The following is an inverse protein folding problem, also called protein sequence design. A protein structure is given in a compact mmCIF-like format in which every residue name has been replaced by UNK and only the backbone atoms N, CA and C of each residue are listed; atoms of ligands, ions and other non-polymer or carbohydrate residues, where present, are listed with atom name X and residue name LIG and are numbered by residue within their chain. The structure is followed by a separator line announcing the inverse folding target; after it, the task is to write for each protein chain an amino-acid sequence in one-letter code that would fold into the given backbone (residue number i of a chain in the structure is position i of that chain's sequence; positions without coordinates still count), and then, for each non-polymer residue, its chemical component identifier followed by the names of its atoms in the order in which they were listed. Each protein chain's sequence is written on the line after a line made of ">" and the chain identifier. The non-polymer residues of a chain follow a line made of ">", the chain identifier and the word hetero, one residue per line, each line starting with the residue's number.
data_IF_335981259760
#
_entry.id   IF_335981259760
#
_cell.length_a   1.000
_cell.length_b   1.000
_cell.length_c   1.000
_cell.angle_alpha   90.00
_cell.angle_beta   90.00
_cell.angle_gamma   90.00
#
_symmetry.space_group_name_H-M   'P 1'
#
loop_
_entity.id
_entity.type
_entity.pdbx_description
1 polymer ?
#
# COMPACT_ATOMS: atom_id res chain seq x y z
N UNK A 1 14.88 -21.41 15.22
CA UNK A 1 14.20 -19.89 15.91
C UNK A 1 13.07 -20.09 15.97
N UNK A 2 12.59 -20.57 17.20
CA UNK A 2 11.49 -20.55 17.27
C UNK A 2 10.53 -19.31 17.84
N UNK A 3 9.90 -18.67 17.80
CA UNK A 3 8.91 -17.53 18.68
C UNK A 3 7.87 -17.69 18.74
N UNK A 4 6.76 -17.54 20.13
CA UNK A 4 5.69 -17.31 20.17
C UNK A 4 5.59 -15.88 19.85
N UNK A 5 4.14 -15.29 19.16
CA UNK A 5 3.49 -14.25 18.87
C UNK A 5 2.45 -14.14 19.76
N UNK A 6 1.75 -13.30 20.74
CA UNK A 6 0.90 -12.61 21.51
C UNK A 6 0.36 -11.50 21.09
N UNK A 7 -1.26 -11.62 21.00
CA UNK A 7 -1.60 -10.27 20.03
C UNK A 7 -2.99 -10.23 21.31
N UNK A 8 -3.09 -10.62 22.85
CA UNK A 8 -3.90 -10.57 23.89
C UNK A 8 -3.90 -9.29 24.82
N UNK A 9 -3.16 -8.41 24.45
CA UNK A 9 -3.08 -7.08 24.89
C UNK A 9 -2.74 -6.09 23.82
N UNK A 10 -2.97 -6.10 22.27
CA UNK A 10 -2.86 -5.39 21.29
C UNK A 10 -3.18 -3.91 21.34
N UNK A 11 -4.03 -3.47 22.23
CA UNK A 11 -4.52 -2.38 22.33
C UNK A 11 -3.59 -1.55 23.23
N UNK A 12 -2.46 -1.87 24.16
CA UNK A 12 -1.14 -1.64 25.07
C UNK A 12 -0.03 -1.62 24.22
N UNK A 13 -0.05 -2.48 23.14
CA UNK A 13 1.34 -2.76 22.22
C UNK A 13 1.77 -1.33 21.95
N UNK A 14 3.05 -1.15 21.90
CA UNK A 14 3.36 0.14 20.60
C UNK A 14 2.75 0.14 19.39
N UNK A 15 3.13 1.47 18.33
CA UNK A 15 2.71 1.75 17.64
C UNK A 15 3.47 1.83 16.81
N UNK A 16 3.49 1.25 15.45
CA UNK A 16 4.29 2.78 14.10
C UNK A 16 3.08 2.97 13.58
N UNK A 17 3.70 3.46 12.33
CA UNK A 17 2.92 4.00 11.01
C UNK A 17 2.22 2.84 10.35
N UNK A 18 1.91 1.36 10.37
CA UNK A 18 1.85 0.63 10.29
C UNK A 18 0.17 0.33 10.93
N UNK A 19 0.68 0.67 12.18
CA UNK A 19 -0.35 0.52 13.15
C UNK A 19 0.04 -0.65 14.62
N UNK A 20 -0.54 -0.93 15.18
CA UNK A 20 -0.39 -1.76 16.32
C UNK A 20 1.31 -2.41 16.28
N UNK A 21 1.99 -3.00 16.85
CA UNK A 21 2.95 -3.66 16.86
C UNK A 21 2.41 -5.02 17.22
N UNK A 22 3.27 -6.09 16.67
CA UNK A 22 3.44 -7.66 17.79
C UNK A 22 4.33 -8.02 19.31
N UNK A 23 3.83 -8.51 19.70
CA UNK A 23 5.02 -9.14 21.16
C UNK A 23 5.43 -10.71 20.50
N UNK A 24 6.60 -10.19 20.15
CA UNK A 24 7.02 -11.62 20.01
C UNK A 24 7.99 -12.44 21.14
N UNK A 25 7.78 -13.83 21.65
CA UNK A 25 8.77 -14.43 22.41
C UNK A 25 9.65 -14.98 22.24
N UNK A 26 11.06 -15.16 22.05
CA UNK A 26 11.77 -15.89 22.05
C UNK A 26 11.97 -17.44 22.55
N UNK A 27 11.21 -18.38 21.97
CA UNK A 27 11.31 -19.45 22.85
C UNK A 27 12.61 -20.56 23.49
N UNK A 28 13.49 -19.99 22.39
CA UNK A 28 15.35 -20.94 22.10
C UNK A 28 15.71 -19.99 23.71
N UNK A 29 16.17 -20.58 24.58
CA UNK A 29 17.10 -20.70 25.30
C UNK A 29 16.79 -20.17 26.70
N UNK A 30 17.46 -20.25 28.17
CA UNK A 30 17.29 -20.05 29.51
C UNK A 30 16.43 -19.11 29.80
N UNK A 31 16.26 -18.38 29.00
CA UNK A 31 15.37 -16.98 29.52
C UNK A 31 14.93 -15.97 28.24
N UNK A 32 13.45 -16.69 28.17
CA UNK A 32 12.55 -15.91 27.32
C UNK A 32 12.48 -14.31 26.98
N UNK A 33 13.20 -13.91 26.06
CA UNK A 33 13.25 -12.31 25.55
C UNK A 33 12.25 -12.33 24.77
N UNK A 34 11.15 -10.94 25.33
CA UNK A 34 10.26 -10.56 24.56
C UNK A 34 10.77 -9.33 23.65
N UNK A 35 10.00 -8.77 22.84
CA UNK A 35 10.25 -7.65 21.72
C UNK A 35 8.74 -7.67 21.22
N UNK A 36 9.32 -6.22 19.96
CA UNK A 36 7.85 -5.57 19.60
C UNK A 36 8.41 -5.68 18.05
N UNK A 37 7.72 -5.99 17.29
CA UNK A 37 8.22 -5.86 15.74
C UNK A 37 7.04 -5.67 14.74
N UNK A 38 7.03 -4.87 13.76
CA UNK A 38 6.01 -4.64 13.15
C UNK A 38 4.90 -5.78 12.17
N UNK A 39 3.52 -5.21 12.39
CA UNK A 39 2.97 -6.53 11.98
C UNK A 39 2.86 -6.45 10.09
N UNK A 40 3.18 -5.54 9.81
CA UNK A 40 3.15 -5.28 8.31
C UNK A 40 4.63 -5.61 7.41
N UNK A 41 5.39 -4.89 8.18
CA UNK A 41 6.98 -5.39 7.74
C UNK A 41 7.88 -6.44 8.34
N UNK A 42 8.60 -7.35 7.96
CA UNK A 42 9.33 -8.23 8.68
C UNK A 42 10.85 -7.94 8.83
N UNK A 43 11.01 -6.76 8.01
CA UNK A 43 12.64 -6.16 8.66
C UNK A 43 12.13 -4.87 9.37
N UNK A 44 12.77 -4.66 10.68
CA UNK A 44 13.09 -3.82 11.56
C UNK A 44 14.15 -2.69 10.86
N UNK A 45 14.46 -2.74 9.96
CA UNK A 45 15.53 -2.10 9.32
C UNK A 45 14.74 -0.77 8.74
N UNK A 46 13.40 -1.46 8.07
CA UNK A 46 12.24 -0.72 6.88
C UNK A 46 11.25 -0.05 8.07
N UNK A 47 11.05 -0.86 9.18
CA UNK A 47 9.78 -0.22 10.15
C UNK A 47 10.37 -0.38 11.56
N UNK A 48 11.13 0.51 11.86
CA UNK A 48 11.44 0.63 13.39
C UNK A 48 10.17 1.14 14.31
N UNK A 49 10.01 0.07 15.21
CA UNK A 49 8.77 0.43 16.60
C UNK A 49 9.91 1.21 17.33
N UNK A 50 9.14 2.53 18.07
CA UNK A 50 9.79 2.83 19.00
C UNK A 50 8.27 2.58 20.30
N UNK A 51 9.09 1.57 21.45
CA UNK A 51 8.02 1.11 22.37
C UNK A 51 7.49 2.32 23.25
N UNK A 52 7.99 3.49 22.98
CA UNK A 52 7.36 4.61 24.01
C UNK A 52 5.74 5.03 23.31
N UNK A 53 5.89 4.89 21.93
CA UNK A 53 4.74 5.53 21.55
C UNK A 53 3.26 4.49 21.23
N UNK A 54 2.86 4.93 22.10
CA UNK A 54 1.64 3.72 22.63
C UNK A 54 0.37 4.57 22.05
N UNK A 55 0.16 5.37 21.50
CA UNK A 55 -0.87 6.11 20.70
C UNK A 55 -0.57 5.81 19.05
N UNK A 56 -2.20 5.64 18.46
CA UNK A 56 -1.79 5.20 16.91
C UNK A 56 -1.22 6.54 15.95
N UNK A 57 0.29 6.71 15.63
CA UNK A 57 0.33 7.39 14.32
C UNK A 57 -0.32 7.06 13.16
N UNK A 58 -1.72 6.82 12.83
CA UNK A 58 -2.21 6.56 11.86
C UNK A 58 -1.77 7.79 11.14
N UNK A 59 -0.88 7.31 9.48
CA UNK A 59 -1.06 8.64 8.64
C UNK A 59 -1.77 8.11 7.74
N UNK A 60 -3.23 8.40 7.83
CA UNK A 60 -4.69 8.38 6.74
C UNK A 60 -3.82 9.13 5.49
N UNK A 61 -4.26 9.55 4.42
CA UNK A 61 -3.89 10.22 3.59
C UNK A 61 -5.80 10.98 3.60
N UNK A 62 -5.79 11.95 3.54
CA UNK A 62 -7.28 12.62 3.53
C UNK A 62 -7.42 12.27 2.58
N UNK A 63 -8.70 10.91 2.69
CA UNK A 63 -9.13 10.15 1.48
C UNK A 63 -10.17 11.32 0.54
N UNK A 64 -10.79 12.32 0.97
CA UNK A 64 -11.62 13.25 0.77
C UNK A 64 -10.72 14.62 -0.16
N UNK A 65 -9.66 14.81 -0.03
CA UNK A 65 -8.98 15.75 -0.59
C UNK A 65 -8.21 14.77 -1.44
N UNK A 66 -7.89 13.72 -1.44
CA UNK A 66 -7.21 12.83 -2.64
C UNK A 66 -8.50 12.37 -3.69
N UNK A 67 -9.74 12.10 -3.36
CA UNK A 67 -10.63 11.89 -4.27
C UNK A 67 -10.85 13.26 -5.18
N UNK A 68 -11.00 14.67 -4.35
CA UNK A 68 -11.13 16.10 -4.90
C UNK A 68 -9.95 16.00 -5.84
N UNK A 69 -8.36 15.84 -5.49
CA UNK A 69 -7.03 15.87 -6.57
C UNK A 69 -7.69 15.24 -8.01
N UNK A 70 -8.15 13.88 -7.43
CA UNK A 70 -8.20 12.90 -9.04
C UNK A 70 -9.24 13.84 -9.50
N UNK A 71 -10.04 13.90 -9.10
CA UNK A 71 -11.74 14.55 -10.04
C UNK A 71 -11.35 15.72 -10.82
N UNK A 72 -10.22 17.06 -9.97
CA UNK A 72 -9.47 17.97 -10.90
C UNK A 72 -8.71 17.64 -11.76
N UNK A 73 -7.87 16.58 -11.51
CA UNK A 73 -6.95 15.58 -13.13
C UNK A 73 -7.75 15.08 -13.70
N UNK A 74 -9.06 14.92 -13.46
CA UNK A 74 -10.05 14.03 -14.40
C UNK A 74 -10.11 14.81 -15.10
N UNK A 75 -10.78 16.04 -14.69
CA UNK A 75 -11.08 17.22 -15.45
C UNK A 75 -10.48 18.45 -16.25
N UNK A 76 -9.03 17.94 -16.24
CA UNK A 76 -7.80 18.58 -16.89
C UNK A 76 -8.27 18.04 -18.90
N UNK A 77 -8.27 18.82 -19.41
CA UNK A 77 -7.53 18.23 -20.76
C UNK A 77 -6.57 16.71 -20.90
N UNK A 78 -6.69 15.65 -21.59
CA UNK A 78 -6.26 14.88 -22.12
C UNK A 78 -4.36 15.10 -22.18
N UNK A 79 -4.47 15.63 -23.16
CA UNK A 79 -3.13 16.28 -23.30
C UNK A 79 -2.36 17.17 -22.22
N UNK A 80 -3.25 17.39 -21.21
CA UNK A 80 -2.15 18.01 -19.50
C UNK A 80 -2.49 17.09 -18.94
N UNK A 81 -3.06 15.93 -18.58
CA UNK A 81 -2.59 15.04 -17.83
C UNK A 81 -1.59 14.34 -17.62
N UNK A 82 -0.79 14.22 -16.86
CA UNK A 82 0.78 13.80 -16.97
C UNK A 82 1.20 13.04 -15.24
N UNK A 83 1.11 11.40 -15.34
CA UNK A 83 1.61 10.85 -14.66
C UNK A 83 3.63 10.75 -14.38
N UNK A 84 3.76 10.91 -13.29
CA UNK A 84 5.28 10.66 -13.32
C UNK A 84 5.51 9.31 -12.51
N UNK A 85 6.37 8.66 -13.21
CA UNK A 85 6.73 7.03 -12.80
C UNK A 85 7.66 7.01 -11.77
N UNK A 86 8.49 7.86 -11.59
CA UNK A 86 9.47 7.90 -10.72
C UNK A 86 9.36 8.66 -9.07
N UNK A 87 8.22 9.53 -9.26
CA UNK A 87 7.25 9.75 -8.16
C UNK A 87 5.50 9.12 -7.93
N UNK A 88 5.66 8.37 -9.24
CA UNK A 88 4.40 7.51 -9.15
C UNK A 88 3.14 8.71 -8.52
N UNK A 89 3.35 9.41 -9.31
CA UNK A 89 2.20 11.11 -9.11
C UNK A 89 1.17 11.39 -10.03
N UNK A 90 0.25 11.80 -9.81
CA UNK A 90 -0.11 12.63 -11.11
C UNK A 90 -0.22 14.22 -11.03
N UNK A 91 -0.01 14.87 -11.89
CA UNK A 91 0.21 16.69 -12.15
C UNK A 91 -0.22 16.79 -13.31
N UNK A 92 -0.78 18.14 -13.56
CA UNK A 92 -0.72 18.73 -15.00
C UNK A 92 0.01 19.51 -15.63
N UNK A 93 0.25 19.03 -16.87
CA UNK A 93 1.50 19.47 -17.74
C UNK A 93 2.26 21.07 -17.83
N UNK A 94 1.22 22.10 -17.33
CA UNK A 94 1.82 23.33 -16.78
C UNK A 94 2.67 23.38 -15.64
N UNK A 95 2.45 22.38 -15.10
CA UNK A 95 3.46 22.43 -13.56
C UNK A 95 4.40 21.24 -13.06
N UNK A 96 4.88 21.17 -14.35
CA UNK A 96 6.34 20.79 -14.69
C UNK A 96 7.49 20.69 -13.95
N UNK A 97 7.57 21.63 -13.53
CA UNK A 97 9.28 22.60 -12.91
C UNK A 97 10.02 21.12 -12.45
N UNK A 98 9.54 20.60 -11.46
CA UNK A 98 10.02 19.69 -10.60
C UNK A 98 10.11 18.45 -11.26
N UNK A 99 9.59 18.01 -12.54
CA UNK A 99 9.50 17.12 -13.14
C UNK A 99 10.37 17.14 -14.60
N UNK A 100 11.43 17.64 -14.73
CA UNK A 100 11.70 17.97 -16.03
C UNK A 100 12.75 16.95 -16.23
N UNK A 101 13.36 15.71 -15.17
CA UNK A 101 14.57 14.91 -15.33
C UNK A 101 13.42 13.33 -15.08
N UNK A 102 12.72 13.37 -14.79
CA UNK A 102 11.57 12.45 -14.48
C UNK A 102 11.11 11.59 -15.81
N UNK A 103 10.94 10.35 -15.39
CA UNK A 103 9.92 9.64 -16.92
C UNK A 103 8.25 9.75 -16.53
N UNK A 104 7.98 10.62 -17.46
CA UNK A 104 6.64 10.93 -17.97
C UNK A 104 5.91 10.25 -18.68
N UNK A 105 4.53 10.38 -18.33
CA UNK A 105 3.54 9.73 -19.76
C UNK A 105 2.56 10.69 -19.37
N UNK A 106 2.64 11.21 -19.94
CA UNK A 106 1.48 12.19 -20.81
C UNK A 106 0.50 11.67 -21.36
N UNK A 107 -1.00 12.38 -21.33
CA UNK A 107 -2.07 11.98 -22.09
C UNK A 107 -2.60 11.19 -21.18
N UNK A 108 -2.67 10.83 -19.67
CA UNK A 108 -3.49 9.68 -19.20
C UNK A 108 -5.10 9.68 -19.28
N UNK A 109 -5.64 9.11 -20.13
CA UNK A 109 -6.60 8.31 -19.93
C UNK A 109 -7.50 8.06 -19.01
N UNK A 110 -8.62 7.79 -18.78
CA UNK A 110 -9.54 7.37 -17.56
C UNK A 110 -9.76 5.72 -17.92
N UNK A 111 -9.05 5.08 -19.36
CA UNK A 111 -8.84 3.70 -19.14
C UNK A 111 -7.49 3.36 -18.76
N UNK A 112 -6.68 4.26 -18.59
CA UNK A 112 -5.37 3.80 -17.17
C UNK A 112 -5.59 4.34 -16.41
N UNK A 113 -6.47 4.91 -16.06
CA UNK A 113 -6.79 5.20 -14.66
C UNK A 113 -7.83 4.37 -13.79
N UNK A 114 -8.60 3.47 -14.91
CA UNK A 114 -9.33 1.91 -14.56
C UNK A 114 -8.43 0.99 -14.17
N UNK A 115 -7.13 0.98 -14.69
CA UNK A 115 -5.79 -0.25 -14.21
C UNK A 115 -4.84 0.69 -13.91
N UNK A 116 -4.82 0.93 -12.63
CA UNK A 116 -3.84 1.53 -11.44
C UNK A 116 -2.50 0.66 -11.90
N UNK A 117 -2.43 -0.94 -11.73
CA UNK A 117 -1.67 -1.85 -11.48
C UNK A 117 -0.70 -2.00 -12.84
N UNK A 118 -1.09 -1.19 -13.82
CA UNK A 118 -0.50 -1.12 -15.39
C UNK A 118 -0.03 0.46 -15.56
N UNK A 119 0.25 0.92 -14.68
CA UNK A 119 0.18 1.94 -14.39
C UNK A 119 1.57 2.40 -13.07
N UNK A 120 1.31 1.70 -12.22
CA UNK A 120 2.28 1.87 -10.92
C UNK A 120 3.62 0.95 -11.31
N UNK A 121 4.52 1.19 -10.74
CA UNK A 121 5.66 0.10 -10.60
C UNK A 121 5.44 -0.63 -9.36
N UNK A 122 5.39 -2.41 -9.21
CA UNK A 122 5.21 -3.22 -8.36
C UNK A 122 6.42 -2.55 -7.05
N UNK A 123 5.66 -2.36 -6.13
CA UNK A 123 6.28 -2.66 -4.53
C UNK A 123 6.83 -3.83 -4.24
N UNK A 124 8.55 -4.20 -5.27
CA UNK A 124 8.66 -6.00 -5.00
C UNK A 124 9.27 -6.53 -3.75
N UNK A 125 9.84 -5.45 -2.78
CA UNK A 125 10.50 -5.85 -1.55
C UNK A 125 10.09 -6.84 -0.76
N UNK A 126 10.48 -8.28 -0.83
CA UNK A 126 9.64 -9.20 -0.06
C UNK A 126 9.69 -9.43 1.49
N UNK A 127 11.12 -8.15 2.34
CA UNK A 127 10.59 -7.88 3.56
C UNK A 127 9.61 -6.91 4.19
N UNK A 128 8.63 -6.57 3.00
CA UNK A 128 8.15 -5.35 3.38
C UNK A 128 6.57 -5.68 2.16
N UNK A 129 6.32 -5.00 1.34
CA UNK A 129 5.10 -4.84 0.22
C UNK A 129 4.76 -6.28 -0.40
N UNK A 130 5.77 -7.08 -0.93
CA UNK A 130 5.57 -8.01 -1.62
C UNK A 130 5.23 -7.90 -2.78
N UNK A 131 4.68 -7.15 -3.73
CA UNK A 131 3.54 -6.80 -4.34
C UNK A 131 4.17 -7.40 -5.47
N UNK A 132 3.06 -8.97 -6.10
CA UNK A 132 3.45 -9.42 -7.32
C UNK A 132 2.21 -9.74 -8.15
N UNK A 133 2.19 -8.60 -9.16
CA UNK A 133 0.89 -9.03 -10.21
C UNK A 133 1.01 -10.22 -10.70
N UNK A 134 -0.77 -10.78 -11.19
CA UNK A 134 -0.74 -11.89 -11.86
C UNK A 134 -0.44 -11.47 -13.11
N UNK A 135 -0.18 -12.54 -14.21
CA UNK A 135 -0.16 -12.47 -15.73
C UNK A 135 -1.59 -12.50 -15.94
N UNK A 136 -1.68 -11.51 -17.17
CA UNK A 136 -3.15 -11.50 -17.85
C UNK A 136 -3.64 -12.84 -18.14
N UNK A 137 -3.44 -14.21 -18.36
CA UNK A 137 -3.61 -15.43 -18.56
C UNK A 137 -4.21 -16.08 -17.29
N UNK A 138 -3.93 -15.57 -16.19
CA UNK A 138 -4.06 -15.99 -14.61
C UNK A 138 -5.26 -14.69 -13.78
N UNK A 139 -4.90 -13.48 -14.74
CA UNK A 139 -6.10 -12.59 -14.08
C UNK A 139 -7.52 -13.18 -14.51
N UNK A 140 -7.15 -13.57 -15.96
CA UNK A 140 -8.69 -13.65 -17.06
C UNK A 140 -9.19 -15.28 -16.44
N UNK A 141 -8.41 -16.05 -16.15
CA UNK A 141 -8.59 -17.44 -15.50
C UNK A 141 -9.36 -16.91 -14.14
N UNK A 142 -9.32 -16.52 -13.21
CA UNK A 142 -9.47 -15.78 -12.26
C UNK A 142 -10.93 -15.61 -12.22
N UNK A 143 -10.45 -14.50 -12.64
CA UNK A 143 -11.89 -13.61 -13.10
C UNK A 143 -13.34 -14.17 -13.80
N UNK A 144 -12.96 -15.21 -14.82
CA UNK A 144 -13.89 -16.18 -15.49
C UNK A 144 -14.46 -17.24 -14.64
N UNK A 145 -13.93 -17.76 -13.45
CA UNK A 145 -14.11 -18.88 -12.22
C UNK A 145 -14.91 -17.87 -11.80
N UNK A 146 -14.54 -16.88 -11.20
CA UNK A 146 -15.53 -16.12 -10.07
C UNK A 146 -17.08 -15.89 -10.66
N UNK A 147 -17.11 -15.58 -11.97
CA UNK A 147 -18.00 -14.96 -13.06
C UNK A 147 -19.12 -15.81 -13.28
N UNK A 148 -18.54 -17.47 -13.62
CA UNK A 148 -18.64 -19.00 -13.95
C UNK A 148 -19.55 -19.22 -12.28
N UNK A 149 -19.07 -19.11 -11.50
CA UNK A 149 -19.48 -19.54 -9.99
C UNK A 149 -20.31 -18.66 -9.32
N UNK A 150 -21.28 -17.52 -10.21
CA UNK A 150 -21.49 -16.63 -9.75
C UNK A 150 -21.67 -16.14 -8.81
N UNK A 151 -20.54 -15.50 -8.26
CA UNK A 151 -20.47 -15.19 -6.44
C UNK A 151 -20.31 -13.76 -7.24
N UNK A 152 -21.33 -13.14 -6.25
CA UNK A 152 -21.56 -11.57 -6.50
C UNK A 152 -21.12 -11.36 -4.89
N UNK A 153 -20.58 -10.17 -5.08
CA UNK A 153 -20.47 -9.28 -3.51
C UNK A 153 -21.37 -9.02 -2.77
N UNK A 154 -21.93 -9.68 -1.62
CA UNK A 154 -22.72 -9.54 -0.43
C UNK A 154 -23.18 -7.89 -0.05
N UNK A 155 -22.09 -7.16 -0.20
CA UNK A 155 -22.08 -5.91 0.68
C UNK A 155 -22.09 -4.79 -0.80
N UNK A 156 -22.92 -3.92 -1.04
CA UNK A 156 -22.84 -2.79 -1.20
C UNK A 156 -22.93 -1.72 0.10
N UNK A 157 -21.84 -1.87 0.49
CA UNK A 157 -21.71 -0.93 1.79
C UNK A 157 -21.18 0.88 1.12
N UNK A 158 -21.76 1.29 1.05
CA UNK A 158 -21.63 2.54 0.76
C UNK A 158 -20.97 3.61 1.73
#
# INVERSE_FOLDING_TARGET
>A
MKFDISMETIKNHPYCEHGPALLFTNLEGKKQKQFFRCAAFRDNKVCKINPKNLKPKVHFDDRKKLRQKLKEFVCLPVKERVFCEDCSSFFSLQNNESHAKHKLKIGVTKKFLRRPSKLLKPLQANSSEAQYFFSETTLNFVCKTITNLKFKNKEKVL
#
